data_IF_852574771899
#
_entry.id   IF_852574771899
#
_cell.length_a   1.000
_cell.length_b   1.000
_cell.length_c   1.000
_cell.angle_alpha   90.00
_cell.angle_beta   90.00
_cell.angle_gamma   90.00
#
_symmetry.space_group_name_H-M   'P 1'
#
loop_
_entity.id
_entity.type
_entity.pdbx_description
1 polymer ?
#
# COMPACT_ATOMS: atom_id res chain seq x y z
N UNK A 1 -40.18 -9.98 -41.08
CA UNK A 1 -40.04 -10.35 -39.35
C UNK A 1 -38.61 -9.70 -38.68
N UNK A 2 -39.11 -8.90 -37.99
CA UNK A 2 -37.76 -8.27 -37.37
C UNK A 2 -37.94 -8.79 -35.93
N UNK A 3 -36.13 -9.20 -35.16
CA UNK A 3 -35.98 -9.27 -33.81
C UNK A 3 -34.46 -9.14 -33.67
N UNK A 4 -33.77 -8.23 -33.46
CA UNK A 4 -32.61 -8.42 -32.52
C UNK A 4 -31.85 -9.82 -32.36
N UNK A 5 -30.17 -9.48 -33.04
CA UNK A 5 -28.93 -10.14 -32.65
C UNK A 5 -28.29 -9.45 -32.63
N UNK A 6 -28.14 -8.08 -31.61
CA UNK A 6 -27.34 -7.05 -31.52
C UNK A 6 -27.01 -6.49 -30.19
N UNK A 7 -27.49 -7.77 -28.90
CA UNK A 7 -27.54 -6.93 -27.53
C UNK A 7 -26.04 -7.86 -27.15
N UNK A 8 -25.56 -8.50 -27.60
CA UNK A 8 -24.49 -9.69 -27.00
C UNK A 8 -23.02 -9.15 -26.91
N UNK A 9 -22.99 -7.95 -27.77
CA UNK A 9 -21.44 -7.60 -27.80
C UNK A 9 -20.53 -6.27 -26.89
N UNK A 10 -21.80 -5.86 -25.97
CA UNK A 10 -21.84 -4.48 -25.61
C UNK A 10 -21.17 -4.23 -24.24
N UNK A 11 -21.29 -5.10 -23.48
CA UNK A 11 -21.15 -5.89 -21.91
C UNK A 11 -19.53 -6.31 -21.51
N UNK A 12 -18.58 -6.78 -22.79
CA UNK A 12 -17.29 -6.81 -22.37
C UNK A 12 -16.48 -5.99 -22.56
N UNK A 13 -16.57 -4.63 -22.94
CA UNK A 13 -15.68 -3.48 -23.33
C UNK A 13 -15.80 -2.52 -22.39
N UNK A 14 -16.05 -2.84 -20.96
CA UNK A 14 -15.77 -2.49 -19.46
C UNK A 14 -14.84 -3.29 -18.37
N UNK A 15 -14.15 -3.98 -18.84
CA UNK A 15 -13.30 -5.04 -18.31
C UNK A 15 -12.25 -5.11 -18.37
N UNK A 16 -11.63 -3.83 -19.30
CA UNK A 16 -9.89 -3.46 -19.08
C UNK A 16 -10.12 -2.39 -17.84
N UNK A 17 -9.96 -3.29 -16.54
CA UNK A 17 -8.89 -2.53 -15.41
C UNK A 17 -7.69 -2.88 -15.68
N UNK A 18 -7.38 -1.82 -16.76
CA UNK A 18 -5.37 -1.74 -16.31
C UNK A 18 -5.83 -0.87 -14.99
N UNK A 19 -5.19 -1.71 -13.94
CA UNK A 19 -5.10 -1.24 -12.91
C UNK A 19 -4.31 0.23 -13.07
N UNK A 20 -5.05 0.83 -12.79
CA UNK A 20 -4.09 2.20 -12.65
C UNK A 20 -3.95 2.61 -11.22
N UNK A 21 -2.61 2.94 -11.13
CA UNK A 21 -1.94 3.44 -10.35
C UNK A 21 -2.30 4.91 -9.48
N UNK A 22 -3.06 4.22 -8.17
CA UNK A 22 -3.98 5.64 -7.31
C UNK A 22 -3.29 6.74 -7.29
N UNK A 23 -3.75 7.60 -7.51
CA UNK A 23 -2.96 9.17 -6.69
C UNK A 23 -3.01 9.04 -5.49
N UNK A 24 -2.35 10.24 -5.07
CA UNK A 24 -2.17 10.24 -3.82
C UNK A 24 -3.70 10.93 -3.26
N UNK A 25 -4.75 11.77 -4.34
CA UNK A 25 -6.04 11.76 -4.02
C UNK A 25 -6.98 10.68 -3.59
N UNK A 26 -6.98 9.71 -4.69
CA UNK A 26 -7.16 8.40 -4.83
C UNK A 26 -6.70 7.82 -3.82
N UNK A 27 -6.05 7.31 -3.02
CA UNK A 27 -5.37 6.84 -2.10
C UNK A 27 -5.84 7.84 -0.62
N UNK A 28 -5.70 8.70 -0.83
CA UNK A 28 -6.52 9.48 0.45
C UNK A 28 -7.83 9.20 0.80
N UNK A 29 -8.79 8.86 -0.19
CA UNK A 29 -10.23 8.59 -0.64
C UNK A 29 -10.43 7.02 -0.06
N UNK A 30 -9.45 6.20 -0.54
CA UNK A 30 -9.51 4.62 -0.46
C UNK A 30 -8.81 4.81 1.63
N UNK A 31 -8.24 4.98 1.88
CA UNK A 31 -7.82 5.28 3.00
C UNK A 31 -9.08 6.14 4.07
N UNK A 32 -9.56 6.67 3.28
CA UNK A 32 -10.92 7.17 4.67
C UNK A 32 -12.10 6.36 4.28
N UNK A 33 -12.46 5.51 3.08
CA UNK A 33 -13.34 4.35 3.06
C UNK A 33 -12.92 3.56 3.80
N UNK A 34 -11.64 2.83 4.18
CA UNK A 34 -11.28 1.85 4.50
C UNK A 34 -10.48 2.40 6.27
N UNK A 35 -10.59 3.07 6.77
CA UNK A 35 -9.72 3.96 7.86
C UNK A 35 -10.13 2.63 8.76
N UNK A 36 -10.79 2.27 9.25
CA UNK A 36 -11.18 1.35 10.30
C UNK A 36 -10.07 0.26 10.10
N UNK A 37 -9.83 -0.44 8.78
CA UNK A 37 -9.07 -1.48 8.61
C UNK A 37 -7.97 -1.16 8.45
N UNK A 38 -7.29 -0.19 7.86
CA UNK A 38 -6.06 0.43 8.32
C UNK A 38 -5.57 0.37 9.75
N UNK A 39 -6.60 1.13 10.77
CA UNK A 39 -6.41 0.77 12.19
C UNK A 39 -6.14 -0.68 12.47
N UNK A 40 -7.00 -1.36 12.28
CA UNK A 40 -6.62 -3.42 12.27
C UNK A 40 -5.46 -3.66 11.77
N UNK A 41 -5.15 -3.32 10.25
CA UNK A 41 -3.84 -3.67 10.13
C UNK A 41 -2.71 -3.27 10.98
N UNK A 42 -2.79 -2.01 11.62
CA UNK A 42 -1.49 -1.30 11.84
C UNK A 42 -1.21 -2.64 13.23
N UNK A 43 -2.57 -2.68 14.16
CA UNK A 43 -2.33 -2.96 15.33
C UNK A 43 -2.10 -4.83 15.14
N UNK A 44 -2.58 -5.41 14.01
CA UNK A 44 -2.62 -6.90 13.82
C UNK A 44 -0.99 -7.30 13.47
N UNK A 45 -0.55 -6.37 12.80
CA UNK A 45 1.08 -6.22 11.99
C UNK A 45 2.05 -5.87 13.27
N UNK A 46 2.16 -4.38 13.94
CA UNK A 46 2.45 -4.74 14.90
C UNK A 46 3.03 -5.83 15.81
N UNK A 47 1.71 -6.16 16.23
CA UNK A 47 1.62 -7.41 17.32
C UNK A 47 2.39 -8.39 16.80
N UNK A 48 2.44 -9.03 15.22
CA UNK A 48 2.81 -9.92 14.37
C UNK A 48 4.56 -9.81 14.85
N UNK A 49 5.19 -8.52 14.40
CA UNK A 49 6.19 -7.85 14.34
C UNK A 49 7.13 -8.25 15.74
N UNK A 50 6.06 -7.96 16.83
CA UNK A 50 6.61 -8.50 18.26
C UNK A 50 6.23 -9.75 18.79
N UNK A 51 5.71 -10.65 17.97
CA UNK A 51 5.84 -12.30 17.95
C UNK A 51 7.10 -12.93 17.52
N UNK A 52 7.38 -12.28 15.93
CA UNK A 52 8.56 -12.89 15.57
C UNK A 52 9.78 -12.33 16.31
N UNK A 53 9.65 -11.04 16.68
CA UNK A 53 10.65 -10.59 17.47
C UNK A 53 11.76 -10.10 16.58
N UNK A 54 11.27 -9.29 15.18
CA UNK A 54 12.50 -9.33 13.73
C UNK A 54 12.31 -7.62 13.76
N UNK A 55 13.53 -6.88 13.72
CA UNK A 55 13.36 -5.66 12.98
C UNK A 55 12.95 -5.56 11.43
N UNK A 56 12.82 -6.19 10.66
CA UNK A 56 12.45 -6.41 9.25
C UNK A 56 11.48 -7.72 8.88
N UNK A 57 10.06 -7.49 8.35
CA UNK A 57 9.75 -8.75 7.76
C UNK A 57 8.65 -8.25 6.66
N UNK A 58 8.86 -9.23 5.85
CA UNK A 58 7.89 -8.82 4.58
C UNK A 58 6.55 -10.02 4.56
N UNK A 59 5.26 -9.55 4.43
CA UNK A 59 4.35 -10.59 4.65
C UNK A 59 3.37 -10.57 3.32
N UNK A 60 2.91 -11.69 2.72
CA UNK A 60 2.38 -11.95 1.60
C UNK A 60 0.92 -12.28 1.85
N UNK A 61 -0.19 -12.20 1.29
CA UNK A 61 -1.52 -13.14 2.10
C UNK A 61 -1.05 -14.06 1.20
N UNK A 62 -1.56 -15.40 2.01
CA UNK A 62 -1.45 -16.56 1.46
C UNK A 62 -0.03 -17.30 1.98
N UNK A 63 0.37 -16.93 2.89
CA UNK A 63 1.85 -17.12 3.06
C UNK A 63 1.85 -17.92 4.93
N UNK A 64 0.73 -18.38 5.08
CA UNK A 64 0.74 -18.60 6.71
C UNK A 64 1.22 -20.17 7.04
N UNK A 65 1.41 -21.02 6.07
CA UNK A 65 2.34 -22.30 6.58
C UNK A 65 4.05 -21.62 6.46
N UNK A 66 4.03 -20.98 6.14
CA UNK A 66 5.28 -20.49 6.30
C UNK A 66 6.12 -20.11 7.90
N UNK A 67 5.16 -20.25 8.91
CA UNK A 67 4.88 -19.23 10.21
C UNK A 67 4.38 -20.42 10.90
N UNK A 68 5.01 -20.53 12.61
CA UNK A 68 4.81 -21.03 13.42
C UNK A 68 3.05 -21.55 13.87
N UNK A 69 3.06 -22.39 14.32
CA UNK A 69 1.14 -22.82 13.97
C UNK A 69 0.06 -21.65 15.23
N UNK A 70 1.04 -21.03 16.13
CA UNK A 70 0.59 -20.42 17.29
C UNK A 70 0.08 -18.88 16.46
N UNK A 71 0.79 -18.67 15.62
CA UNK A 71 0.77 -17.22 14.73
C UNK A 71 -0.37 -17.12 13.38
N UNK A 72 -0.89 -18.86 13.06
CA UNK A 72 -2.05 -18.61 12.46
C UNK A 72 -2.82 -17.93 12.44
N UNK A 73 -3.81 -17.83 13.67
CA UNK A 73 -5.50 -17.15 13.38
C UNK A 73 -5.00 -15.92 13.06
N UNK A 74 -3.44 -14.86 13.52
CA UNK A 74 -3.05 -13.67 13.32
C UNK A 74 -2.74 -13.32 11.78
N UNK A 75 -2.45 -14.69 11.38
CA UNK A 75 -2.05 -14.25 10.26
C UNK A 75 -3.29 -13.75 8.74
N UNK A 76 -4.33 -14.96 9.54
CA UNK A 76 -5.79 -15.49 8.46
C UNK A 76 -6.12 -13.92 9.05
N UNK A 77 -6.11 -12.94 9.82
CA UNK A 77 -6.52 -11.92 10.25
C UNK A 77 -5.99 -11.14 9.36
N UNK A 78 -4.54 -10.80 9.20
CA UNK A 78 -3.79 -9.87 8.35
C UNK A 78 -4.51 -10.37 6.91
N UNK A 79 -4.33 -11.26 6.30
CA UNK A 79 -4.55 -11.44 4.67
C UNK A 79 -5.84 -11.26 5.38
N UNK A 80 -7.31 -11.10 5.60
CA UNK A 80 -8.65 -10.76 5.51
C UNK A 80 -8.65 -8.82 5.31
N UNK A 81 -7.47 -8.34 6.38
CA UNK A 81 -7.11 -6.75 6.86
C UNK A 81 -6.62 -6.42 4.99
N UNK A 82 -5.62 -6.90 4.47
CA UNK A 82 -4.91 -7.00 3.52
C UNK A 82 -6.23 -6.93 2.20
N UNK A 83 -6.56 -7.67 1.96
CA UNK A 83 -7.56 -7.91 0.54
C UNK A 83 -8.70 -7.11 1.16
N UNK A 84 -9.29 -6.42 2.03
CA UNK A 84 -10.14 -5.76 2.86
C UNK A 84 -9.61 -4.14 2.30
N UNK A 85 -8.80 -4.06 2.07
CA UNK A 85 -7.45 -2.31 1.87
C UNK A 85 -7.37 -2.99 0.21
N UNK A 86 -8.25 -4.01 -0.50
CA UNK A 86 -7.04 -4.33 -2.07
C UNK A 86 -5.65 -4.59 -2.44
N UNK A 87 -4.88 -5.16 -0.90
CA UNK A 87 -3.86 -5.34 -1.20
C UNK A 87 -3.22 -6.67 -0.83
N UNK A 88 -2.02 -7.29 -1.22
CA UNK A 88 -1.85 -8.44 -1.48
C UNK A 88 -0.25 -8.62 -0.19
N UNK A 89 0.07 -7.65 -0.17
CA UNK A 89 1.80 -7.25 0.75
C UNK A 89 1.79 -6.19 1.95
N UNK A 90 2.23 -6.63 2.52
CA UNK A 90 3.04 -5.32 3.64
C UNK A 90 4.17 -5.61 3.91
N UNK A 91 4.91 -4.98 4.44
CA UNK A 91 6.34 -4.43 4.78
C UNK A 91 6.28 -4.39 6.26
N UNK A 92 6.73 -4.64 7.72
CA UNK A 92 7.45 -4.57 8.75
C UNK A 92 8.36 -4.28 8.70
N UNK A 93 8.87 -2.61 9.72
CA UNK A 93 10.00 -2.39 9.85
C UNK A 93 10.42 -1.93 11.52
N UNK A 94 11.43 -1.51 12.00
CA UNK A 94 12.11 -0.92 12.83
C UNK A 94 12.78 0.18 12.39
N UNK A 95 12.38 1.40 12.57
CA UNK A 95 12.65 2.51 11.74
C UNK A 95 13.04 3.20 12.97
N UNK A 96 14.20 3.98 13.52
CA UNK A 96 14.55 4.85 14.47
C UNK A 96 14.37 3.97 16.00
N UNK A 97 13.33 5.30 16.27
CA UNK A 97 12.83 4.74 18.08
C UNK A 97 11.78 4.20 17.62
N UNK A 98 10.93 4.03 16.25
CA UNK A 98 9.59 3.61 16.46
C UNK A 98 10.00 1.91 16.01
N UNK A 99 9.56 1.41 17.48
CA UNK A 99 9.23 -0.23 17.61
C UNK A 99 8.13 -0.72 16.22
N UNK A 100 7.48 -0.51 15.67
CA UNK A 100 6.89 -0.88 14.54
C UNK A 100 6.18 0.49 13.28
N UNK A 101 6.83 0.04 12.25
CA UNK A 101 6.37 1.03 11.23
C UNK A 101 6.34 0.09 10.06
N UNK A 102 4.92 0.59 9.35
CA UNK A 102 4.35 -0.80 8.64
C UNK A 102 4.32 0.12 7.22
N UNK A 103 4.65 -0.77 6.25
CA UNK A 103 4.53 -0.05 4.67
C UNK A 103 3.60 -1.04 4.15
N UNK A 104 2.44 -0.31 3.43
CA UNK A 104 1.45 -1.16 2.07
C UNK A 104 1.93 -0.72 0.90
N UNK A 105 1.83 -1.61 0.01
CA UNK A 105 2.73 -1.10 -1.27
C UNK A 105 1.18 -0.50 -2.36
N UNK A 106 1.17 1.02 -3.03
CA UNK A 106 0.21 1.05 -4.09
C UNK A 106 0.83 0.64 -4.64
N UNK A 107 2.40 1.43 -5.69
CA UNK A 107 3.10 0.52 -6.41
C UNK A 107 4.11 1.07 -6.32
N UNK A 108 5.20 0.14 -7.39
CA UNK A 108 6.51 0.52 -7.08
C UNK A 108 7.01 0.09 -8.37
N UNK A 109 8.02 0.80 -8.80
CA UNK A 109 8.84 0.32 -10.45
C UNK A 109 10.46 0.39 -9.61
N UNK A 110 10.71 -0.41 -10.27
CA UNK A 110 12.68 0.03 -9.28
C UNK A 110 13.37 -0.63 -10.35
N UNK A 111 14.25 -0.51 -10.90
CA UNK A 111 15.29 -1.21 -11.88
C UNK A 111 17.01 -0.55 -11.52
N UNK A 112 17.83 -1.58 -11.33
CA UNK A 112 19.00 -1.24 -10.86
C UNK A 112 19.25 -0.08 -10.16
N UNK A 113 18.49 -0.06 -9.00
CA UNK A 113 18.87 0.92 -8.12
C UNK A 113 17.85 2.54 -8.22
N UNK A 114 17.69 2.78 -9.49
CA UNK A 114 16.41 3.88 -9.87
C UNK A 114 15.03 3.31 -9.78
N UNK A 115 14.11 4.12 -9.64
CA UNK A 115 12.97 3.83 -9.32
C UNK A 115 11.87 4.90 -8.65
N UNK A 116 10.96 4.73 -8.51
CA UNK A 116 9.95 5.11 -7.56
C UNK A 116 8.65 4.35 -6.87
N UNK A 117 8.26 4.43 -5.74
CA UNK A 117 7.06 3.88 -4.68
C UNK A 117 6.10 5.10 -4.57
N UNK A 118 4.84 4.47 -4.30
CA UNK A 118 3.39 5.18 -3.28
C UNK A 118 3.31 4.11 -2.46
N UNK A 119 3.53 4.63 -1.22
CA UNK A 119 2.49 3.42 -0.42
C UNK A 119 2.11 3.87 0.79
N UNK A 120 1.28 2.99 1.36
CA UNK A 120 0.52 3.45 2.83
C UNK A 120 1.56 3.38 3.69
N UNK A 121 1.96 4.45 4.76
CA UNK A 121 2.72 4.31 5.58
C UNK A 121 2.60 4.31 7.04
N UNK A 122 2.31 3.86 8.06
CA UNK A 122 2.26 3.71 9.41
C UNK A 122 3.29 3.98 10.52
N UNK A 123 3.68 4.89 11.01
CA UNK A 123 4.44 5.73 11.70
C UNK A 123 5.78 5.55 11.33
N UNK A 124 5.88 6.24 9.67
CA UNK A 124 7.48 6.35 9.15
C UNK A 124 8.15 7.08 9.87
N UNK A 125 9.68 6.67 10.45
CA UNK A 125 10.79 7.61 10.76
C UNK A 125 11.27 8.75 10.07
N UNK A 126 11.15 8.71 9.00
CA UNK A 126 10.92 10.04 8.51
C UNK A 126 9.77 10.60 7.96
N UNK A 127 9.90 12.04 7.99
CA UNK A 127 8.80 13.03 7.44
C UNK A 127 9.16 14.01 6.25
N UNK A 128 8.88 13.76 5.45
CA UNK A 128 9.10 15.10 4.44
C UNK A 128 7.86 15.91 4.04
N UNK A 129 7.73 17.46 3.74
CA UNK A 129 6.59 18.20 3.25
C UNK A 129 6.18 17.95 1.93
N UNK A 130 5.05 17.48 2.29
CA UNK A 130 4.00 17.47 1.17
C UNK A 130 4.12 18.31 -0.12
N UNK A 131 4.71 18.10 -0.60
CA UNK A 131 4.57 19.58 -2.19
C UNK A 131 3.86 18.71 -3.52
N UNK A 132 2.63 18.99 -3.78
CA UNK A 132 1.94 18.57 -4.53
C UNK A 132 2.38 18.25 -6.18
N UNK A 133 3.09 19.66 -6.08
CA UNK A 133 3.65 20.18 -7.51
C UNK A 133 4.55 18.94 -8.08
N UNK A 134 5.41 18.36 -7.41
CA UNK A 134 6.38 17.58 -7.45
C UNK A 134 6.35 16.01 -8.03
N UNK A 135 4.59 15.93 -8.14
CA UNK A 135 4.41 14.38 -8.64
C UNK A 135 3.15 14.85 -10.03
N UNK A 136 3.01 16.27 -9.98
CA UNK A 136 2.36 16.49 -11.70
C UNK A 136 3.37 15.82 -12.71
N UNK A 137 2.61 15.06 -13.66
CA UNK A 137 3.06 14.29 -14.99
C UNK A 137 3.81 15.26 -15.63
N UNK A 138 4.02 16.71 -15.33
CA UNK A 138 4.35 17.93 -16.56
C UNK A 138 5.38 18.62 -15.74
N UNK A 139 5.87 18.49 -14.38
CA UNK A 139 7.08 18.43 -13.29
C UNK A 139 7.86 17.72 -12.76
N UNK A 140 7.59 16.35 -13.31
CA UNK A 140 8.20 14.97 -12.40
C UNK A 140 9.80 15.48 -12.89
N UNK A 141 11.10 15.84 -12.24
CA UNK A 141 12.08 15.93 -12.40
C UNK A 141 12.89 14.79 -12.45
N UNK A 142 13.44 13.91 -13.46
CA UNK A 142 14.02 12.43 -13.88
C UNK A 142 15.42 12.26 -13.04
N UNK A 143 16.28 13.48 -12.94
CA UNK A 143 17.58 13.15 -11.97
C UNK A 143 17.45 13.96 -10.62
N UNK A 144 16.61 14.47 -10.31
CA UNK A 144 16.54 14.71 -8.45
C UNK A 144 15.46 13.73 -7.69
N UNK A 145 16.04 12.97 -6.56
CA UNK A 145 15.58 12.59 -5.58
C UNK A 145 14.35 13.24 -5.26
N UNK A 146 13.13 12.44 -5.25
CA UNK A 146 11.94 13.07 -4.59
C UNK A 146 11.52 12.29 -3.22
N UNK A 147 11.26 13.08 -2.71
CA UNK A 147 10.47 12.62 -1.11
C UNK A 147 9.63 13.18 -0.58
N UNK A 148 8.74 12.86 -0.34
CA UNK A 148 7.15 13.52 0.48
C UNK A 148 6.11 12.73 1.11
N UNK A 149 6.08 13.22 2.27
CA UNK A 149 4.68 12.49 2.97
C UNK A 149 3.90 13.23 3.39
N UNK A 150 2.11 12.75 3.19
CA UNK A 150 0.87 13.44 3.35
C UNK A 150 0.26 12.77 4.58
N UNK A 151 0.18 13.24 5.50
CA UNK A 151 -0.15 12.72 6.83
C UNK A 151 -1.83 12.39 6.17
N UNK A 152 -2.41 11.24 6.94
CA UNK A 152 -3.43 10.87 7.13
C UNK A 152 -3.83 10.75 8.38
N UNK A 153 -5.04 10.03 8.96
CA UNK A 153 -5.64 9.81 10.66
C UNK A 153 -4.51 8.74 11.08
N UNK A 154 -4.53 8.63 12.20
CA UNK A 154 -3.97 7.45 12.43
C UNK A 154 -2.50 6.94 12.71
N UNK A 155 -1.56 7.68 12.84
CA UNK A 155 0.01 7.57 12.48
C UNK A 155 -0.36 7.07 11.08
N UNK A 156 -0.91 7.13 10.11
CA UNK A 156 -0.53 6.82 8.76
C UNK A 156 -0.28 7.88 8.06
N UNK A 157 0.50 7.92 6.73
CA UNK A 157 0.79 8.69 5.39
C UNK A 157 0.51 7.68 3.94
N UNK A 158 0.82 8.91 3.43
CA UNK A 158 1.10 8.24 2.04
C UNK A 158 1.94 9.23 2.00
N UNK A 159 3.26 8.01 1.73
CA UNK A 159 4.72 8.04 1.33
C UNK A 159 4.96 7.81 -0.16
N UNK A 160 5.76 9.03 -0.67
CA UNK A 160 6.24 8.39 -1.87
C UNK A 160 7.85 8.68 -1.74
N UNK A 161 8.57 8.08 -2.37
CA UNK A 161 9.97 8.24 -2.76
C UNK A 161 10.34 8.24 -4.78
N UNK A 162 11.09 8.90 -5.26
CA UNK A 162 11.85 8.62 -6.59
C UNK A 162 13.07 8.65 -5.86
N UNK A 163 13.71 7.71 -6.76
CA UNK A 163 15.54 7.67 -6.34
C UNK A 163 16.10 8.27 -8.00
N UNK A 164 16.61 8.58 -8.34
CA UNK A 164 17.11 8.72 -9.75
C UNK A 164 18.17 8.18 -10.29
#
# INVERSE_FOLDING_TARGET
MKINFLAGLACCLLLSSCSERRDVDEMTQHFQVHQDKFKQLAAAACSLKATLNTGFHRYYIDTAEQYPAEVAPLLKQLDQLLEDIDKEDMTLRQEGTVECSLSVNEWDVFFAGEGSYMVYSYQPAVLAEFNPELHMKGKRNTTEKIYFTKALADGWYIEYLREP
#
